data_IF_235179179164
#
_entry.id   IF_235179179164
#
_cell.length_a   1.000
_cell.length_b   1.000
_cell.length_c   1.000
_cell.angle_alpha   90.00
_cell.angle_beta   90.00
_cell.angle_gamma   90.00
#
_symmetry.space_group_name_H-M   'P 1'
#
loop_
_entity.id
_entity.type
_entity.pdbx_description
1 polymer ?
#
# COMPACT_ATOMS: atom_id res chain seq x y z
N UNK A 1 5.84 19.92 -10.12
CA UNK A 1 4.99 19.01 -9.38
C UNK A 1 4.63 17.96 -11.26
N UNK A 2 5.13 16.78 -10.62
CA UNK A 2 4.67 15.75 -11.98
C UNK A 2 3.21 15.86 -12.08
N UNK A 3 2.22 15.91 -12.94
CA UNK A 3 1.00 15.87 -13.53
C UNK A 3 0.67 14.59 -13.05
N UNK A 4 0.85 13.74 -13.10
CA UNK A 4 0.76 12.38 -12.24
C UNK A 4 0.61 12.22 -10.80
N UNK A 5 1.45 12.93 -10.23
CA UNK A 5 1.03 13.22 -8.62
C UNK A 5 -0.41 13.57 -8.06
N UNK A 6 -0.19 15.36 -9.24
CA UNK A 6 -1.48 16.07 -8.91
C UNK A 6 -2.99 15.23 -9.26
N UNK A 7 -2.77 14.36 -9.96
CA UNK A 7 -4.00 13.55 -10.97
C UNK A 7 -4.35 12.47 -9.30
N UNK A 8 -3.02 12.00 -8.93
CA UNK A 8 -2.95 10.39 -7.72
C UNK A 8 -3.42 11.40 -7.04
N UNK A 9 -3.35 12.33 -6.21
CA UNK A 9 -3.57 13.08 -5.08
C UNK A 9 -4.84 13.72 -4.78
N UNK A 10 -5.55 14.51 -5.73
CA UNK A 10 -6.70 14.63 -6.37
C UNK A 10 -7.75 13.07 -6.20
N UNK A 11 -7.69 12.25 -6.25
CA UNK A 11 -8.45 11.08 -6.05
C UNK A 11 -8.33 10.64 -5.04
N UNK A 12 -7.21 10.63 -4.49
CA UNK A 12 -7.49 10.41 -2.68
C UNK A 12 -8.11 11.08 -2.03
N UNK A 13 -7.96 12.33 -2.36
CA UNK A 13 -8.27 13.16 -1.50
C UNK A 13 -10.02 13.43 -1.84
N UNK A 14 -10.82 13.26 -2.86
CA UNK A 14 -12.02 12.78 -3.53
C UNK A 14 -12.45 11.54 -2.35
N UNK A 15 -11.76 10.43 -2.16
CA UNK A 15 -12.79 9.18 -1.74
C UNK A 15 -12.45 9.63 -0.64
N UNK A 16 -11.16 10.25 -0.14
CA UNK A 16 -11.38 10.61 1.52
C UNK A 16 -12.75 11.30 2.20
N UNK A 17 -12.64 12.53 1.22
CA UNK A 17 -13.55 13.25 1.36
C UNK A 17 -15.51 12.97 1.53
N UNK A 18 -15.22 11.63 0.23
CA UNK A 18 -16.66 10.85 0.14
C UNK A 18 -17.08 10.25 1.25
N UNK A 19 -16.30 9.11 2.02
CA UNK A 19 -16.36 8.90 3.23
C UNK A 19 -16.67 9.84 4.38
N UNK A 20 -16.06 11.05 4.44
CA UNK A 20 -15.89 11.87 5.48
C UNK A 20 -17.71 13.00 5.45
N UNK A 21 -17.71 13.22 4.14
CA UNK A 21 -19.56 13.51 3.86
C UNK A 21 -20.56 12.28 4.38
N UNK A 22 -20.01 11.32 4.24
CA UNK A 22 -21.38 10.08 4.32
C UNK A 22 -21.52 9.97 6.12
N UNK A 23 -19.92 9.76 6.71
CA UNK A 23 -20.25 9.98 8.08
C UNK A 23 -20.79 11.30 8.96
N UNK A 24 -20.38 12.31 8.00
CA UNK A 24 -21.09 13.58 8.48
C UNK A 24 -22.75 13.33 8.52
N UNK A 25 -23.57 12.90 7.61
CA UNK A 25 -24.59 12.63 6.85
C UNK A 25 -25.37 12.00 8.27
N UNK A 26 -24.67 10.50 8.49
CA UNK A 26 -25.10 9.44 9.09
C UNK A 26 -24.85 9.53 10.56
N UNK A 27 -24.02 10.61 11.45
CA UNK A 27 -23.43 10.74 12.65
C UNK A 27 -24.42 11.97 13.08
N UNK A 28 -25.24 10.96 14.45
CA UNK A 28 -26.23 11.35 15.08
C UNK A 28 -25.39 12.85 16.75
N UNK A 29 -24.15 12.88 16.47
CA UNK A 29 -23.72 13.53 17.39
C UNK A 29 -24.31 14.77 17.88
N UNK A 30 -24.89 15.59 19.28
CA UNK A 30 -25.28 16.64 19.45
C UNK A 30 -24.96 17.25 19.05
N UNK A 31 -23.00 17.45 19.25
CA UNK A 31 -21.86 18.36 19.48
C UNK A 31 -21.26 18.27 17.78
N UNK A 32 -21.87 19.35 16.77
CA UNK A 32 -21.56 19.48 15.50
C UNK A 32 -20.16 19.40 15.36
N UNK A 33 -19.33 20.49 16.22
CA UNK A 33 -17.99 20.57 15.94
C UNK A 33 -16.90 19.00 16.46
N UNK A 34 -17.52 17.92 16.96
CA UNK A 34 -16.92 16.95 17.31
C UNK A 34 -17.19 15.81 16.44
N UNK A 35 -18.61 15.93 15.59
CA UNK A 35 -18.71 15.50 14.53
C UNK A 35 -17.48 15.77 13.30
N UNK A 36 -17.73 17.50 12.76
CA UNK A 36 -16.69 17.39 11.95
C UNK A 36 -15.72 16.97 12.25
N UNK A 37 -14.76 17.25 13.61
CA UNK A 37 -13.41 16.83 13.35
C UNK A 37 -13.45 15.17 13.24
N UNK A 38 -14.63 14.40 13.54
CA UNK A 38 -14.25 13.01 13.47
C UNK A 38 -14.69 12.60 11.87
N UNK A 39 -15.67 13.32 11.48
CA UNK A 39 -15.40 13.42 9.72
C UNK A 39 -13.88 13.59 9.17
N UNK A 40 -13.32 14.38 9.41
CA UNK A 40 -11.95 14.40 8.98
C UNK A 40 -11.21 13.14 9.62
N UNK A 41 -10.93 13.19 10.37
CA UNK A 41 -10.45 11.73 10.83
C UNK A 41 -10.76 10.82 10.15
N UNK A 42 -11.60 10.52 10.19
CA UNK A 42 -11.81 9.50 9.42
C UNK A 42 -12.16 9.27 8.03
N UNK A 43 -12.04 10.59 7.03
CA UNK A 43 -11.41 10.59 5.68
C UNK A 43 -10.12 10.35 5.62
N UNK A 44 -9.34 10.78 6.75
CA UNK A 44 -8.11 10.42 6.88
C UNK A 44 -7.18 8.84 6.50
N UNK A 45 -8.20 8.15 6.85
CA UNK A 45 -7.94 7.03 7.40
C UNK A 45 -7.90 6.05 5.32
N UNK A 46 -8.56 5.74 4.95
CA UNK A 46 -8.62 5.03 3.65
C UNK A 46 -7.41 5.51 2.86
N UNK A 47 -6.94 6.77 2.75
CA UNK A 47 -5.99 7.08 1.69
C UNK A 47 -4.54 6.86 2.56
N UNK A 48 -4.56 7.17 4.20
CA UNK A 48 -3.28 6.52 5.02
C UNK A 48 -3.23 5.05 4.92
N UNK A 49 -4.22 4.43 5.14
CA UNK A 49 -3.85 2.94 4.90
C UNK A 49 -3.11 2.64 3.64
N UNK A 50 -4.26 3.00 2.51
CA UNK A 50 -3.47 2.67 1.46
C UNK A 50 -1.92 3.40 0.64
N UNK A 51 -2.17 4.13 1.03
CA UNK A 51 -0.41 4.86 1.02
C UNK A 51 0.46 4.55 1.94
N UNK A 52 0.48 4.10 3.09
CA UNK A 52 1.22 3.31 3.79
C UNK A 52 1.48 2.36 3.80
N UNK A 53 0.42 1.00 3.12
CA UNK A 53 0.39 -0.10 2.47
C UNK A 53 1.41 -0.28 1.31
N UNK A 54 1.22 0.85 0.31
CA UNK A 54 2.16 0.76 -0.76
C UNK A 54 3.20 1.24 -0.41
N UNK A 55 3.88 1.84 0.91
CA UNK A 55 4.87 2.73 1.38
C UNK A 55 5.89 1.55 1.21
N UNK A 56 5.36 0.65 2.59
CA UNK A 56 5.34 -0.31 2.91
C UNK A 56 6.29 -1.73 1.65
N UNK A 57 5.30 -1.86 0.62
CA UNK A 57 5.75 -2.17 -0.13
C UNK A 57 6.99 -2.00 -0.85
N UNK A 58 6.99 -0.67 -1.23
CA UNK A 58 8.32 0.10 -2.02
C UNK A 58 9.28 0.13 -1.22
N UNK A 59 9.57 0.36 0.26
CA UNK A 59 10.20 -0.27 1.14
C UNK A 59 11.24 -1.90 1.02
N UNK A 60 10.35 -2.45 0.76
CA UNK A 60 10.96 -3.69 0.13
C UNK A 60 11.06 -4.32 1.53
N UNK A 61 10.17 -4.06 2.51
CA UNK A 61 9.48 -4.84 3.52
C UNK A 61 8.76 -6.24 3.50
N UNK A 62 8.27 -6.31 2.21
CA UNK A 62 7.76 -7.88 2.01
C UNK A 62 8.53 -8.14 0.67
N UNK A 63 9.76 -7.63 0.43
CA UNK A 63 10.27 -8.16 -0.90
C UNK A 63 10.72 -9.71 -0.65
N UNK A 64 11.82 -10.12 0.61
CA UNK A 64 12.07 -11.24 0.97
C UNK A 64 11.17 -11.81 1.54
N UNK A 65 9.87 -12.14 1.89
CA UNK A 65 8.55 -12.71 1.88
C UNK A 65 8.06 -13.21 0.66
N UNK A 66 8.24 -12.33 -0.19
CA UNK A 66 7.48 -12.25 -2.19
C UNK A 66 8.56 -13.21 -2.47
N UNK A 67 9.67 -12.70 -2.43
CA UNK A 67 10.87 -13.59 -3.12
C UNK A 67 11.49 -15.15 -2.35
N UNK A 68 11.13 -15.40 -1.06
CA UNK A 68 10.65 -16.61 -1.03
C UNK A 68 9.39 -17.72 -1.06
N UNK A 69 8.68 -17.04 -1.18
CA UNK A 69 7.36 -17.95 -1.96
C UNK A 69 7.05 -17.96 -2.97
N UNK A 70 7.90 -16.91 -3.54
CA UNK A 70 7.94 -17.35 -5.55
C UNK A 70 8.80 -18.44 -4.93
N UNK A 71 10.27 -18.26 -4.86
CA UNK A 71 10.85 -19.46 -4.40
C UNK A 71 10.73 -20.73 -4.12
N UNK A 72 9.81 -20.60 -2.90
CA UNK A 72 9.16 -22.08 -2.70
C UNK A 72 7.96 -22.41 -3.63
N UNK A 73 7.25 -21.82 -4.23
CA UNK A 73 6.41 -22.23 -5.01
C UNK A 73 6.92 -22.76 -6.65
N UNK A 74 8.24 -21.99 -6.90
CA UNK A 74 9.25 -22.86 -8.44
C UNK A 74 9.63 -24.00 -7.46
N UNK A 75 10.40 -23.80 -6.32
CA UNK A 75 10.63 -25.23 -6.34
C UNK A 75 9.07 -26.01 -5.75
N UNK A 76 8.14 -26.42 -5.17
CA UNK A 76 7.07 -26.96 -5.32
C UNK A 76 6.65 -27.23 -6.92
N UNK A 77 6.64 -26.48 -7.91
CA UNK A 77 5.98 -26.57 -8.86
C UNK A 77 7.29 -27.11 -9.70
N UNK A 78 8.38 -27.77 -9.48
CA UNK A 78 9.38 -28.22 -10.11
C UNK A 78 9.44 -29.47 -9.51
N UNK A 79 9.21 -29.44 -8.09
CA UNK A 79 9.31 -31.25 -7.33
C UNK A 79 8.38 -32.12 -7.81
N UNK A 80 7.16 -31.54 -7.99
CA UNK A 80 5.97 -31.90 -8.55
C UNK A 80 6.10 -32.34 -10.03
N UNK A 81 6.89 -32.08 -10.57
CA UNK A 81 7.35 -31.86 -11.81
C UNK A 81 8.53 -33.05 -12.12
N UNK A 82 9.81 -32.66 -11.85
CA UNK A 82 10.70 -33.90 -11.18
C UNK A 82 10.41 -35.32 -10.84
N UNK A 83 9.73 -35.79 -9.85
CA UNK A 83 8.88 -36.49 -9.49
C UNK A 83 8.12 -37.80 -10.30
N UNK A 84 7.67 -36.96 -11.26
CA UNK A 84 7.23 -37.28 -12.60
C UNK A 84 8.02 -37.58 -13.83
N UNK A 85 9.58 -36.94 -13.62
CA UNK A 85 10.43 -37.41 -14.47
C UNK A 85 11.35 -38.38 -14.23
N UNK A 86 11.82 -38.38 -12.76
CA UNK A 86 12.83 -38.79 -12.56
C UNK A 86 12.99 -40.60 -12.06
N UNK A 87 12.49 -41.05 -13.12
CA UNK A 87 13.06 -42.47 -13.53
C UNK A 87 14.34 -42.52 -13.84
N UNK A 88 14.67 -41.69 -14.66
CA UNK A 88 16.07 -41.65 -15.35
C UNK A 88 16.90 -40.33 -15.68
N UNK A 89 17.93 -40.69 -15.41
CA UNK A 89 19.01 -39.13 -15.57
C UNK A 89 18.99 -37.84 -14.41
N UNK A 90 19.95 -38.18 -13.72
CA UNK A 90 20.91 -36.59 -13.10
C UNK A 90 21.03 -36.07 -13.92
N UNK A 91 21.21 -35.01 -14.03
CA UNK A 91 22.15 -33.85 -14.14
C UNK A 91 21.91 -32.42 -13.35
N UNK A 92 23.23 -31.98 -13.35
CA UNK A 92 24.09 -31.02 -13.36
C UNK A 92 23.07 -29.66 -13.78
N UNK A 93 22.26 -28.81 -13.45
CA UNK A 93 21.77 -27.86 -13.48
C UNK A 93 21.47 -26.97 -12.28
N UNK A 94 23.00 -26.54 -12.12
CA UNK A 94 22.92 -25.10 -11.21
C UNK A 94 22.55 -23.71 -12.25
N UNK A 95 21.56 -23.92 -12.91
CA UNK A 95 21.29 -22.82 -13.80
C UNK A 95 20.77 -20.98 -12.79
N UNK A 96 21.71 -20.52 -12.74
CA UNK A 96 22.26 -19.10 -12.93
C UNK A 96 21.01 -18.56 -11.72
N UNK A 97 20.27 -18.95 -10.87
CA UNK A 97 19.57 -18.03 -10.27
C UNK A 97 19.51 -17.15 -9.62
N UNK A 98 19.18 -16.06 -11.05
CA UNK A 98 19.44 -14.58 -10.75
C UNK A 98 19.82 -13.84 -9.22
N UNK A 99 20.52 -13.19 -9.05
CA UNK A 99 20.75 -12.80 -7.97
C UNK A 99 19.62 -11.75 -7.23
N UNK A 100 19.17 -11.65 -6.01
CA UNK A 100 18.38 -10.90 -5.51
C UNK A 100 18.78 -9.67 -5.54
N UNK A 101 20.19 -9.07 -6.22
CA UNK A 101 20.04 -7.19 -6.66
C UNK A 101 19.66 -7.21 -7.43
N UNK A 102 19.54 -8.58 -9.16
CA UNK A 102 18.74 -8.00 -10.10
C UNK A 102 17.11 -8.11 -10.21
N UNK A 103 16.95 -8.90 -9.00
CA UNK A 103 15.30 -8.61 -8.81
C UNK A 103 14.85 -7.03 -8.32
N UNK A 104 15.63 -6.76 -6.86
CA UNK A 104 15.81 -5.27 -6.53
C UNK A 104 16.01 -4.55 -7.87
N UNK A 105 16.98 -4.37 -8.81
CA UNK A 105 17.41 -3.67 -9.63
C UNK A 105 15.98 -3.69 -11.22
N UNK A 106 15.18 -4.53 -11.17
CA UNK A 106 14.08 -4.78 -11.74
C UNK A 106 12.60 -4.13 -11.09
N UNK A 107 12.77 -3.58 -9.59
CA UNK A 107 11.71 -3.05 -9.33
C UNK A 107 11.53 -1.55 -9.79
N UNK A 108 10.78 -0.99 -10.56
CA UNK A 108 10.56 0.20 -10.73
C UNK A 108 10.22 1.01 -9.40
N UNK A 109 11.10 2.53 -9.17
CA UNK A 109 10.56 3.12 -8.03
C UNK A 109 8.75 3.57 -8.21
N UNK A 110 8.19 3.36 -7.48
CA UNK A 110 6.78 3.35 -6.87
C UNK A 110 6.10 4.93 -6.84
N UNK A 111 6.85 5.27 -7.80
CA UNK A 111 6.51 7.12 -7.49
C UNK A 111 5.22 7.84 -7.00
N UNK A 112 4.41 6.75 -7.21
CA UNK A 112 2.86 7.16 -6.88
C UNK A 112 2.14 6.92 -5.57
N UNK A 113 3.53 6.44 -4.27
CA UNK A 113 2.71 6.44 -3.29
C UNK A 113 2.86 7.68 -2.42
N UNK A 114 3.43 8.96 -2.44
CA UNK A 114 3.65 9.85 -1.98
C UNK A 114 2.07 10.72 -2.31
N UNK A 115 1.39 10.67 -3.03
CA UNK A 115 0.50 11.51 -3.34
C UNK A 115 -1.16 10.51 -2.19
N UNK A 116 -1.10 9.55 -2.13
CA UNK A 116 -2.15 9.17 -1.51
C UNK A 116 -1.82 9.04 0.12
N UNK A 117 -0.63 9.36 0.57
CA UNK A 117 -0.12 9.49 1.99
C UNK A 117 -0.31 11.09 2.38
N UNK A 118 0.55 11.79 1.14
CA UNK A 118 0.19 13.19 1.20
C UNK A 118 -1.29 14.01 1.75
N UNK A 119 -2.32 13.09 0.75
CA UNK A 119 -3.70 13.35 0.81
C UNK A 119 -4.49 13.42 2.43
N UNK A 120 -4.10 12.25 2.64
CA UNK A 120 -4.39 11.64 4.25
C UNK A 120 -4.14 12.68 5.43
N UNK A 121 -2.60 12.62 5.06
CA UNK A 121 -2.12 13.97 6.35
C UNK A 121 -2.55 15.22 6.18
N UNK A 122 -3.13 15.34 5.47
CA UNK A 122 -3.88 16.38 5.11
C UNK A 122 -4.83 16.85 5.98
N UNK A 123 -6.13 15.63 5.63
CA UNK A 123 -7.24 15.35 6.67
C UNK A 123 -6.68 14.90 8.16
N UNK A 124 -6.05 14.64 7.89
CA UNK A 124 -5.23 13.82 9.42
C UNK A 124 -4.94 16.27 10.27
N UNK A 125 -4.09 16.80 9.80
CA UNK A 125 -3.34 18.12 10.25
C UNK A 125 -4.70 18.86 10.33
N UNK A 126 -5.76 19.04 9.55
CA UNK A 126 -7.23 19.60 9.60
C UNK A 126 -7.45 19.27 10.81
N UNK A 127 -8.01 17.80 10.95
CA UNK A 127 -8.58 17.22 12.28
C UNK A 127 -7.68 17.11 13.64
N UNK A 128 -6.68 17.53 14.16
CA UNK A 128 -5.73 17.89 14.73
C UNK A 128 -5.62 19.08 15.38
N UNK A 129 -5.92 20.12 14.16
CA UNK A 129 -6.20 21.43 14.34
C UNK A 129 -7.42 21.81 15.58
N UNK A 130 -8.32 21.36 14.75
CA UNK A 130 -9.75 21.33 14.98
C UNK A 130 -10.21 20.90 16.44
N UNK A 131 -9.35 19.88 16.55
CA UNK A 131 -9.54 19.24 17.96
C UNK A 131 -8.74 19.67 19.19
N UNK A 132 -7.72 20.98 18.83
CA UNK A 132 -6.81 21.97 19.74
C UNK A 132 -7.56 22.77 19.82
N UNK A 133 -8.01 23.61 19.01
CA UNK A 133 -9.02 24.72 18.66
C UNK A 133 -10.35 24.63 19.88
N UNK A 134 -10.81 22.97 20.09
CA UNK A 134 -12.08 22.42 20.83
C UNK A 134 -11.95 21.88 22.12
N UNK A 135 -10.31 21.81 22.37
CA UNK A 135 -9.82 21.35 24.19
C UNK A 135 -10.40 22.33 25.01
#
# INVERSE_FOLDING_TARGET
>A
MSSLFRKSFFKHLLIGGCFGILYLLFSHNSFFINRLINSFFLSSLPPLIFGGFRFAKNLGTFDLFIYSHRKLFKYGKHHEKFEKENETIAPDSTQKLGSYYEYLRSQKPASSCIGAVLAGSFYLIISLILTFFTL
#
